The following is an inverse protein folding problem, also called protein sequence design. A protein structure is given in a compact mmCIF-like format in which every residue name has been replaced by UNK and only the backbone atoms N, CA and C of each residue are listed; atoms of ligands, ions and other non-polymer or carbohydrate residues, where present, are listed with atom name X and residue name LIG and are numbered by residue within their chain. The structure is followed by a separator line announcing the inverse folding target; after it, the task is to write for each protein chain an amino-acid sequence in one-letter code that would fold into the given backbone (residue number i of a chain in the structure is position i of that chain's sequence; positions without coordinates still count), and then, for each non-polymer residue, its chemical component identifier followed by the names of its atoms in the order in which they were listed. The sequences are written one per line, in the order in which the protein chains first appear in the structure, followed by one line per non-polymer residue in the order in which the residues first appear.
data_IF_428485869877
#
_entry.id   IF_428485869877
#
_cell.length_a   1.000
_cell.length_b   1.000
_cell.length_c   1.000
_cell.angle_alpha   90.00
_cell.angle_beta   90.00
_cell.angle_gamma   90.00
#
_symmetry.space_group_name_H-M   'P 1'
#
loop_
_entity.id
_entity.type
_entity.pdbx_description
1 polymer ?
#
# COMPACT_ATOMS: atom_id res chain seq x y z
N UNK A 1 23.62 -15.54 38.57
CA UNK A 1 23.58 -16.41 38.34
C UNK A 1 22.60 -16.84 37.57
N UNK A 2 22.27 -16.46 36.35
CA UNK A 2 20.90 -17.27 35.35
C UNK A 2 20.85 -18.69 35.36
N UNK A 3 20.79 -19.52 35.66
CA UNK A 3 20.15 -21.02 35.73
C UNK A 3 19.02 -21.02 34.56
N UNK A 4 19.23 -21.96 33.45
CA UNK A 4 18.11 -22.24 32.08
C UNK A 4 18.28 -23.60 32.30
N UNK A 5 17.21 -24.32 32.84
CA UNK A 5 16.74 -25.46 32.78
C UNK A 5 15.98 -25.64 31.32
N UNK A 6 16.89 -26.55 30.26
CA UNK A 6 16.39 -27.33 29.04
C UNK A 6 15.12 -28.23 29.20
N UNK A 7 14.12 -27.56 29.08
CA UNK A 7 12.78 -28.13 29.11
C UNK A 7 11.98 -27.49 27.91
N UNK A 8 11.51 -28.58 27.21
CA UNK A 8 10.66 -28.24 25.79
C UNK A 8 10.31 -27.38 24.58
N UNK A 9 10.36 -25.84 25.12
CA UNK A 9 10.86 -24.85 24.43
C UNK A 9 11.86 -24.39 24.04
N UNK A 10 13.16 -24.61 24.92
CA UNK A 10 13.75 -24.50 24.91
C UNK A 10 15.38 -24.88 23.54
N UNK A 11 14.63 -26.35 23.49
CA UNK A 11 15.00 -27.01 22.33
C UNK A 11 14.46 -26.32 21.08
N UNK A 12 13.96 -26.30 20.88
CA UNK A 12 13.72 -25.61 19.19
C UNK A 12 14.03 -24.30 19.04
N UNK A 13 15.13 -23.41 19.97
CA UNK A 13 15.58 -22.51 19.46
C UNK A 13 16.52 -22.49 19.01
N UNK A 14 17.60 -23.53 19.63
CA UNK A 14 19.10 -24.21 19.47
C UNK A 14 18.92 -24.84 18.24
N UNK A 15 17.96 -25.30 17.28
CA UNK A 15 18.36 -25.46 16.29
C UNK A 15 19.44 -25.99 15.29
N UNK A 16 20.51 -26.18 16.08
CA UNK A 16 21.94 -27.26 16.47
C UNK A 16 21.84 -28.85 16.71
N UNK A 17 21.78 -29.79 15.88
CA UNK A 17 22.07 -31.69 16.10
C UNK A 17 23.23 -31.25 16.39
N UNK A 18 24.13 -30.31 15.98
CA UNK A 18 25.93 -30.50 15.85
C UNK A 18 26.39 -29.77 17.68
N UNK A 19 25.15 -29.14 18.34
CA UNK A 19 25.26 -28.61 19.83
C UNK A 19 25.50 -29.90 20.41
N UNK A 20 24.21 -30.32 20.43
CA UNK A 20 23.66 -32.04 21.18
C UNK A 20 25.04 -32.86 20.71
N UNK A 21 25.56 -33.16 19.98
CA UNK A 21 26.49 -34.08 19.52
C UNK A 21 28.23 -33.60 19.97
N UNK A 22 28.29 -32.70 20.32
CA UNK A 22 29.30 -32.38 21.08
C UNK A 22 29.37 -32.29 22.41
N UNK A 23 28.24 -32.53 23.17
CA UNK A 23 28.03 -32.80 24.26
C UNK A 23 28.11 -34.28 24.75
N UNK A 24 27.30 -34.35 24.11
CA UNK A 24 27.65 -36.16 23.99
C UNK A 24 28.56 -36.90 23.98
N UNK A 25 29.87 -36.43 23.00
CA UNK A 25 31.21 -36.63 22.82
C UNK A 25 31.87 -36.32 24.26
N UNK A 26 31.71 -35.38 24.80
CA UNK A 26 32.27 -34.94 25.55
C UNK A 26 32.35 -35.30 26.93
N UNK A 27 31.19 -36.53 27.32
CA UNK A 27 31.40 -37.28 28.61
C UNK A 27 30.64 -36.33 29.78
N UNK A 28 29.63 -35.72 29.49
CA UNK A 28 29.27 -35.03 30.90
C UNK A 28 27.58 -35.36 31.73
N UNK A 29 28.99 -35.91 32.84
CA UNK A 29 27.69 -36.77 33.61
C UNK A 29 26.48 -35.48 34.38
N UNK A 30 25.61 -36.05 34.32
CA UNK A 30 24.87 -35.45 35.15
C UNK A 30 24.79 -34.72 36.30
N UNK A 31 25.33 -33.74 36.36
CA UNK A 31 25.43 -32.88 37.66
C UNK A 31 26.57 -31.84 37.69
N UNK A 32 27.77 -31.68 36.59
CA UNK A 32 28.88 -30.29 36.43
C UNK A 32 28.12 -29.40 35.98
N UNK A 33 28.52 -28.43 36.91
CA UNK A 33 27.92 -26.90 36.10
C UNK A 33 29.08 -26.60 35.06
N UNK A 34 28.25 -26.90 33.65
CA UNK A 34 29.23 -26.04 32.46
C UNK A 34 28.62 -24.93 32.00
N UNK A 35 30.35 -24.40 32.93
CA UNK A 35 30.59 -22.83 32.70
C UNK A 35 32.18 -22.88 31.21
N UNK A 36 31.24 -23.17 29.99
CA UNK A 36 31.72 -23.21 28.77
C UNK A 36 31.09 -21.45 28.35
N UNK A 37 32.62 -20.59 28.35
CA UNK A 37 32.57 -19.71 27.76
C UNK A 37 31.73 -19.72 26.16
N UNK A 38 31.91 -20.97 25.32
CA UNK A 38 31.79 -21.01 24.07
C UNK A 38 29.69 -21.28 24.42
N UNK A 39 29.12 -22.32 25.53
CA UNK A 39 27.43 -22.22 25.58
C UNK A 39 27.20 -20.63 26.11
N UNK A 40 27.92 -19.42 26.42
CA UNK A 40 27.22 -18.18 26.98
C UNK A 40 27.24 -17.74 25.92
N UNK A 41 28.13 -17.90 24.96
CA UNK A 41 28.55 -17.34 23.52
C UNK A 41 27.42 -17.43 22.39
N UNK A 42 27.13 -19.17 22.54
CA UNK A 42 26.06 -19.91 21.76
C UNK A 42 24.63 -18.86 21.92
N UNK A 43 24.17 -18.79 23.32
CA UNK A 43 23.21 -18.18 23.99
C UNK A 43 22.96 -16.82 23.61
N UNK A 44 24.45 -15.97 24.05
CA UNK A 44 24.40 -14.40 23.15
C UNK A 44 24.18 -14.53 21.73
N UNK A 45 24.39 -15.35 20.93
CA UNK A 45 24.19 -15.45 19.19
C UNK A 45 22.98 -15.77 19.37
N UNK A 46 22.39 -16.59 19.97
CA UNK A 46 20.77 -16.86 19.68
C UNK A 46 20.19 -15.63 20.36
N UNK A 47 20.02 -15.18 21.07
CA UNK A 47 18.99 -13.78 21.75
C UNK A 47 19.79 -12.92 21.04
N UNK A 48 20.88 -12.48 20.02
CA UNK A 48 20.73 -11.23 19.66
C UNK A 48 19.80 -11.96 17.56
N UNK A 49 19.92 -13.09 17.51
CA UNK A 49 19.01 -13.30 16.30
C UNK A 49 18.02 -13.44 16.80
N UNK A 50 17.25 -13.90 17.55
CA UNK A 50 15.84 -13.62 18.21
C UNK A 50 15.57 -12.48 18.49
N UNK A 51 16.24 -11.00 18.29
CA UNK A 51 16.20 -9.98 18.73
C UNK A 51 16.19 -9.12 17.46
N UNK A 52 17.10 -9.52 16.66
CA UNK A 52 16.85 -9.13 15.04
C UNK A 52 15.97 -9.39 14.08
N UNK A 53 15.48 -10.64 14.33
CA UNK A 53 14.10 -11.25 13.78
C UNK A 53 13.28 -10.31 13.93
N UNK A 54 12.61 -9.76 15.49
CA UNK A 54 11.45 -9.39 16.16
C UNK A 54 12.01 -8.08 15.65
N UNK A 55 12.90 -7.22 15.85
CA UNK A 55 13.37 -5.65 14.93
C UNK A 55 12.81 -5.53 13.52
N UNK A 56 13.22 -6.92 12.88
CA UNK A 56 12.69 -7.13 11.19
C UNK A 56 11.13 -7.05 11.15
N UNK A 57 10.27 -7.67 12.27
CA UNK A 57 9.28 -8.11 12.17
C UNK A 57 8.66 -6.62 13.05
N UNK A 58 8.93 -5.92 13.64
CA UNK A 58 8.47 -4.44 14.15
C UNK A 58 8.86 -3.25 12.83
N UNK A 59 10.03 -3.49 11.95
CA UNK A 59 10.50 -2.50 11.64
C UNK A 59 9.09 -2.74 10.37
N UNK A 60 9.18 -4.01 9.40
CA UNK A 60 7.78 -4.14 8.52
C UNK A 60 6.08 -3.70 8.93
N UNK A 61 6.41 -3.27 10.22
CA UNK A 61 4.78 -3.27 10.78
C UNK A 61 4.99 -2.03 10.78
N UNK A 62 5.74 -0.82 10.65
CA UNK A 62 6.50 0.04 11.17
C UNK A 62 6.45 0.70 9.51
N UNK A 63 6.69 0.36 8.67
CA UNK A 63 6.54 0.62 7.09
C UNK A 63 5.37 0.33 6.69
N UNK A 64 4.03 -0.32 6.85
CA UNK A 64 2.71 -0.83 6.42
C UNK A 64 3.00 0.20 7.39
N UNK A 65 2.75 0.71 8.60
CA UNK A 65 2.05 1.85 9.36
C UNK A 65 2.14 2.93 8.41
N UNK A 66 3.69 3.47 8.42
CA UNK A 66 4.11 4.91 7.92
C UNK A 66 2.71 5.19 6.32
N UNK A 67 2.99 3.66 5.58
CA UNK A 67 2.10 3.76 4.43
C UNK A 67 0.31 4.20 4.85
N UNK A 68 -0.44 3.49 5.90
CA UNK A 68 -1.42 3.54 6.45
C UNK A 68 -1.80 5.01 6.69
N UNK A 69 -0.45 5.81 7.26
CA UNK A 69 -0.46 6.60 8.15
C UNK A 69 -0.63 8.30 6.87
N UNK A 70 0.61 7.42 5.55
CA UNK A 70 0.42 8.70 4.98
C UNK A 70 -1.15 9.00 4.12
N UNK A 71 -1.73 7.03 3.85
CA UNK A 71 -3.13 7.91 3.20
C UNK A 71 -3.84 8.45 4.35
N UNK A 72 -3.77 8.22 5.38
CA UNK A 72 -5.16 8.53 6.50
C UNK A 72 -4.45 10.45 6.59
N UNK A 73 -3.62 11.08 6.12
CA UNK A 73 -3.10 12.04 6.33
C UNK A 73 -3.95 13.04 5.01
N UNK A 74 -3.62 12.03 3.86
CA UNK A 74 -4.34 12.43 2.88
C UNK A 74 -5.74 12.71 2.69
N UNK A 75 -6.20 11.47 3.05
CA UNK A 75 -7.92 11.43 3.65
C UNK A 75 -8.43 12.72 4.23
N UNK A 76 -7.71 13.01 5.56
CA UNK A 76 -8.19 13.81 6.59
C UNK A 76 -7.94 15.28 6.49
N UNK A 77 -6.73 15.48 5.28
CA UNK A 77 -6.73 16.31 4.72
C UNK A 77 -7.88 16.63 3.96
N UNK A 78 -8.16 15.99 3.00
CA UNK A 78 -9.25 16.56 1.81
C UNK A 78 -10.26 16.16 2.57
N UNK A 79 -10.86 15.48 3.58
CA UNK A 79 -12.00 16.00 4.54
C UNK A 79 -12.00 17.21 5.28
N UNK A 80 -11.22 17.58 5.61
CA UNK A 80 -11.31 18.89 6.25
C UNK A 80 -11.22 19.84 5.31
N UNK A 81 -10.71 19.75 3.73
CA UNK A 81 -10.29 21.18 2.60
C UNK A 81 -11.95 20.58 2.08
N UNK A 82 -12.57 19.85 2.18
CA UNK A 82 -14.22 19.89 1.54
C UNK A 82 -15.10 20.20 2.89
N UNK A 83 -15.23 20.30 4.18
CA UNK A 83 -15.68 20.60 5.24
C UNK A 83 -15.40 22.08 5.57
N UNK A 84 -14.66 22.78 4.95
CA UNK A 84 -14.56 23.93 4.97
C UNK A 84 -14.76 24.50 3.30
N UNK A 85 -15.40 24.29 2.73
CA UNK A 85 -15.26 24.47 1.23
C UNK A 85 -14.10 25.26 0.18
N UNK A 86 -13.30 24.35 0.68
CA UNK A 86 -11.65 24.87 0.38
C UNK A 86 -11.04 24.14 -0.71
N UNK A 87 -12.42 23.29 -1.13
CA UNK A 87 -11.79 22.24 -2.43
C UNK A 87 -11.59 23.38 -3.43
N UNK A 88 -10.38 22.88 -4.17
CA UNK A 88 -10.24 23.36 -5.25
C UNK A 88 -10.44 22.97 -6.75
N UNK A 89 -10.01 23.35 -7.94
CA UNK A 89 -10.47 22.59 -9.10
C UNK A 89 -9.26 21.49 -8.86
N UNK A 90 -7.88 21.52 -8.92
CA UNK A 90 -6.57 20.73 -8.67
C UNK A 90 -7.13 19.66 -7.66
N UNK A 91 -7.73 19.85 -6.30
CA UNK A 91 -8.23 18.90 -5.58
C UNK A 91 -9.09 17.73 -6.31
N UNK A 92 -10.09 18.33 -7.15
CA UNK A 92 -10.90 17.79 -7.83
C UNK A 92 -10.01 16.72 -8.94
N UNK A 93 -9.12 17.12 -9.97
CA UNK A 93 -8.12 16.71 -11.07
C UNK A 93 -7.77 15.34 -10.13
N UNK A 94 -7.21 16.00 -8.88
CA UNK A 94 -6.00 15.00 -8.55
C UNK A 94 -7.16 13.36 -7.72
N UNK A 95 -8.29 13.66 -7.52
CA UNK A 95 -9.02 12.52 -7.25
C UNK A 95 -9.64 12.06 -8.27
N UNK A 96 -10.00 12.67 -9.31
CA UNK A 96 -9.95 12.20 -11.07
C UNK A 96 -8.84 11.43 -11.61
N UNK A 97 -7.82 11.91 -11.09
CA UNK A 97 -6.77 11.12 -11.35
C UNK A 97 -6.41 9.92 -11.08
N UNK A 98 -6.59 10.06 -9.65
CA UNK A 98 -6.22 8.81 -8.65
C UNK A 98 -7.24 7.67 -9.22
N UNK A 99 -8.45 8.25 -9.41
CA UNK A 99 -9.59 6.52 -9.52
C UNK A 99 -9.28 6.24 -11.11
N UNK A 100 -9.09 7.42 -12.14
CA UNK A 100 -8.36 6.85 -13.51
C UNK A 100 -7.39 6.01 -13.37
N UNK A 101 -6.28 6.31 -12.86
CA UNK A 101 -4.97 5.25 -12.36
C UNK A 101 -5.38 3.90 -12.14
N UNK A 102 -6.59 4.00 -10.67
CA UNK A 102 -6.63 2.49 -10.36
C UNK A 102 -7.24 1.71 -11.04
N UNK A 103 -8.60 2.58 -11.77
CA UNK A 103 -8.89 2.05 -13.52
C UNK A 103 -7.70 1.31 -14.56
N UNK A 104 -6.95 2.28 -14.51
CA UNK A 104 -5.86 1.61 -15.36
C UNK A 104 -4.98 0.62 -14.93
N UNK A 105 -4.83 0.84 -13.60
CA UNK A 105 -4.17 -0.31 -12.95
C UNK A 105 -4.69 -1.87 -12.93
N UNK A 106 -5.76 -1.91 -12.96
CA UNK A 106 -6.84 -3.06 -12.93
C UNK A 106 -6.82 -3.72 -14.29
N UNK A 107 -7.35 -2.79 -15.23
CA UNK A 107 -7.93 -3.47 -16.90
C UNK A 107 -6.27 -3.05 -17.69
N UNK A 108 -5.39 -2.20 -17.59
CA UNK A 108 -4.39 -2.25 -18.28
C UNK A 108 -3.07 -2.69 -17.31
N UNK A 109 -2.06 -4.19 -17.76
CA UNK A 109 -1.24 -4.59 -17.16
C UNK A 109 -0.14 -3.77 -17.36
N UNK A 110 0.64 -3.33 -16.38
CA UNK A 110 2.02 -2.40 -16.81
C UNK A 110 3.01 -3.73 -17.87
N UNK A 111 3.11 -4.95 -18.00
CA UNK A 111 3.61 -5.52 -18.79
C UNK A 111 2.66 -6.11 -19.92
N UNK A 112 2.99 -5.50 -21.15
CA UNK A 112 2.00 -5.60 -22.13
C UNK A 112 1.84 -4.52 -23.17
N UNK A 113 1.32 -4.47 -24.62
CA UNK A 113 0.78 -3.41 -25.75
C UNK A 113 -0.70 -3.22 -25.24
N UNK A 114 -1.39 -2.33 -25.90
CA UNK A 114 -2.27 -2.48 -25.51
C UNK A 114 -2.96 -3.48 -26.07
N UNK A 115 -2.93 -3.93 -27.03
CA UNK A 115 -3.97 -5.21 -27.24
C UNK A 115 -3.73 -6.03 -26.16
N UNK A 116 -3.39 -5.76 -24.38
CA UNK A 116 -3.57 -6.88 -23.36
C UNK A 116 -4.11 -6.20 -22.32
N UNK A 117 -4.78 -5.26 -22.71
CA UNK A 117 -5.69 -4.05 -22.31
C UNK A 117 -7.04 -4.56 -22.34
N UNK A 118 -8.12 -4.60 -21.14
CA UNK A 118 -8.78 -5.09 -20.91
C UNK A 118 -9.63 -3.76 -21.50
N UNK A 119 -9.91 -2.88 -22.44
CA UNK A 119 -10.76 -1.64 -23.21
C UNK A 119 -12.09 -1.85 -23.07
N UNK A 120 -12.68 -2.39 -23.29
CA UNK A 120 -13.98 -2.89 -22.76
C UNK A 120 -14.28 -2.25 -21.51
N UNK A 121 -13.92 -3.30 -20.67
CA UNK A 121 -14.17 -3.45 -19.09
C UNK A 121 -13.71 -1.70 -18.53
N UNK A 122 -12.56 -1.41 -18.87
CA UNK A 122 -12.30 -0.07 -18.56
C UNK A 122 -12.93 1.03 -19.36
N UNK A 123 -13.48 1.02 -20.80
CA UNK A 123 -14.69 2.00 -21.50
C UNK A 123 -15.90 1.94 -20.22
N UNK A 124 -16.39 0.84 -19.96
CA UNK A 124 -18.12 0.50 -19.43
C UNK A 124 -17.80 1.09 -17.79
N UNK A 125 -16.45 1.06 -17.23
CA UNK A 125 -16.40 1.82 -15.83
C UNK A 125 -16.21 3.46 -15.58
N UNK A 126 -15.61 3.19 -16.87
CA UNK A 126 -15.27 5.28 -17.42
C UNK A 126 -16.65 5.89 -17.84
N UNK A 127 -17.00 5.12 -18.60
CA UNK A 127 -18.42 5.95 -19.03
C UNK A 127 -19.52 5.61 -17.88
N UNK A 128 -19.70 4.73 -16.79
CA UNK A 128 -20.39 4.50 -15.87
C UNK A 128 -20.76 6.00 -14.93
N UNK A 129 -19.17 5.63 -14.36
CA UNK A 129 -18.63 6.70 -13.25
C UNK A 129 -18.47 8.48 -13.87
N UNK A 130 -17.68 8.03 -14.87
CA UNK A 130 -17.50 9.52 -15.45
C UNK A 130 -17.87 10.24 -16.64
N UNK A 131 -18.67 9.37 -16.98
CA UNK A 131 -19.29 9.81 -18.54
C UNK A 131 -18.22 10.09 -19.72
N UNK A 132 -17.33 9.20 -19.57
CA UNK A 132 -16.60 9.06 -20.58
C UNK A 132 -16.49 8.17 -21.20
N UNK A 133 -16.67 8.18 -23.04
CA UNK A 133 -17.01 7.11 -23.86
C UNK A 133 -15.17 7.14 -24.43
N UNK A 134 -14.46 5.93 -23.78
CA UNK A 134 -12.90 5.74 -24.59
C UNK A 134 -13.23 4.71 -25.92
N UNK A 135 -14.41 4.21 -26.32
CA UNK A 135 -14.50 3.18 -27.27
C UNK A 135 -14.25 4.29 -28.73
N UNK A 136 -14.64 5.37 -28.20
CA UNK A 136 -14.85 6.62 -29.75
C UNK A 136 -13.35 7.18 -29.82
N UNK A 137 -12.45 6.55 -29.29
CA UNK A 137 -10.44 7.06 -28.89
C UNK A 137 -9.77 5.87 -28.95
N UNK A 138 -10.13 4.59 -29.11
CA UNK A 138 -9.02 3.66 -29.01
C UNK A 138 -7.97 3.68 -30.30
N UNK A 139 -8.27 4.54 -31.27
CA UNK A 139 -6.87 5.00 -32.37
C UNK A 139 -5.82 5.76 -31.32
N UNK A 140 -6.68 6.52 -30.62
CA UNK A 140 -5.34 7.80 -30.16
C UNK A 140 -5.24 7.22 -28.65
N UNK A 141 -5.62 6.38 -27.93
CA UNK A 141 -5.09 5.39 -26.93
C UNK A 141 -4.26 4.49 -27.20
N UNK A 142 -4.23 3.59 -28.97
CA UNK A 142 -2.81 2.77 -28.84
C UNK A 142 -1.62 3.33 -29.57
N UNK A 143 -1.54 4.78 -29.42
CA UNK A 143 -0.38 5.54 -29.79
C UNK A 143 0.05 6.31 -28.66
N UNK A 144 -0.23 6.16 -27.11
CA UNK A 144 -0.04 7.09 -26.28
C UNK A 144 0.59 6.08 -25.31
N UNK A 145 1.87 6.15 -24.43
CA UNK A 145 1.77 5.24 -23.28
C UNK A 145 1.18 5.61 -22.21
N UNK A 146 0.91 4.55 -21.29
CA UNK A 146 -0.05 4.24 -20.20
C UNK A 146 -0.09 5.25 -19.44
N UNK A 147 0.81 6.48 -18.65
CA UNK A 147 1.27 7.55 -18.10
C UNK A 147 0.25 8.67 -18.70
N UNK A 148 0.58 8.58 -20.29
CA UNK A 148 -0.21 9.53 -21.50
C UNK A 148 -1.58 9.11 -21.40
N UNK A 149 -1.73 8.09 -21.04
CA UNK A 149 -3.68 7.23 -21.48
C UNK A 149 -4.32 8.24 -19.92
N UNK A 150 -3.40 7.74 -19.18
CA UNK A 150 -4.08 8.58 -17.41
C UNK A 150 -4.10 9.98 -17.35
N UNK A 151 -3.15 11.29 -17.98
CA UNK A 151 -3.20 12.54 -18.20
C UNK A 151 -4.38 12.60 -19.18
N UNK A 152 -4.28 12.02 -20.45
CA UNK A 152 -5.36 12.00 -21.34
C UNK A 152 -6.80 12.14 -20.71
N UNK A 153 -7.16 10.78 -20.60
CA UNK A 153 -8.42 10.20 -19.49
C UNK A 153 -8.85 11.34 -18.35
N UNK A 154 -7.75 12.29 -17.58
CA UNK A 154 -7.81 13.01 -16.70
C UNK A 154 -8.52 14.30 -17.24
N UNK A 155 -7.79 14.86 -18.43
CA UNK A 155 -7.92 15.75 -19.07
C UNK A 155 -9.80 16.20 -19.29
N UNK A 156 -10.13 14.54 -20.18
CA UNK A 156 -11.50 14.45 -20.10
C UNK A 156 -12.32 14.89 -19.82
N UNK A 157 -11.86 13.85 -18.55
CA UNK A 157 -12.75 13.91 -17.24
C UNK A 157 -12.61 15.59 -16.38
N UNK A 158 -11.63 16.35 -16.67
CA UNK A 158 -11.82 17.77 -16.55
C UNK A 158 -12.74 18.76 -17.27
N UNK A 159 -12.66 18.48 -18.85
CA UNK A 159 -13.07 19.06 -19.35
C UNK A 159 -15.03 18.81 -19.09
N UNK A 160 -15.23 17.81 -18.71
CA UNK A 160 -16.83 17.13 -18.29
C UNK A 160 -17.22 18.00 -17.17
N UNK A 161 -15.91 18.13 -16.15
CA UNK A 161 -16.77 18.33 -15.19
C UNK A 161 -16.86 20.29 -15.42
N UNK A 162 -16.09 20.83 -16.36
CA UNK A 162 -15.97 22.31 -16.25
C UNK A 162 -17.05 22.32 -17.29
N UNK A 163 -17.63 22.04 -17.94
CA UNK A 163 -18.88 21.94 -19.21
C UNK A 163 -19.97 21.80 -18.06
N UNK A 164 -20.24 21.04 -16.81
CA UNK A 164 -20.94 20.37 -16.14
C UNK A 164 -20.99 22.19 -15.35
N UNK A 165 -20.16 22.47 -14.67
CA UNK A 165 -20.13 23.39 -13.71
C UNK A 165 -20.97 24.86 -14.48
N UNK A 166 -20.31 24.87 -15.73
CA UNK A 166 -20.36 26.30 -16.81
C UNK A 166 -22.30 25.87 -17.08
N UNK A 167 -22.57 25.24 -17.10
CA UNK A 167 -23.76 25.10 -17.28
C UNK A 167 -24.98 24.64 -16.01
N UNK A 168 -24.30 25.03 -15.07
CA UNK A 168 -25.17 25.50 -13.53
C UNK A 168 -25.45 26.64 -13.33
N UNK A 169 -26.54 27.02 -12.98
CA UNK A 169 -27.01 28.31 -12.81
C UNK A 169 -26.01 28.73 -11.60
N UNK A 170 -25.62 30.33 -11.42
CA UNK A 170 -24.92 30.93 -10.00
C UNK A 170 -25.56 30.99 -9.36
N UNK A 171 -26.94 30.55 -8.62
CA UNK A 171 -27.42 30.53 -7.09
C UNK A 171 -27.14 28.31 -7.16
N UNK A 172 -27.48 27.63 -8.02
CA UNK A 172 -26.92 26.25 -7.54
C UNK A 172 -24.91 26.14 -8.07
N UNK A 173 -24.52 26.88 -8.13
CA UNK A 173 -23.20 26.55 -8.00
C UNK A 173 -22.42 26.77 -6.16
N UNK A 174 -23.11 27.58 -5.77
CA UNK A 174 -23.06 27.35 -3.88
C UNK A 174 -23.58 26.11 -3.30
N UNK A 175 -24.78 25.25 -4.21
CA UNK A 175 -25.75 24.27 -3.70
C UNK A 175 -24.10 23.25 -4.29
N UNK A 176 -24.06 22.95 -5.01
CA UNK A 176 -22.98 21.91 -5.60
C UNK A 176 -21.70 22.16 -4.67
N UNK A 177 -21.44 23.33 -4.38
CA UNK A 177 -20.20 23.23 -3.46
C UNK A 177 -20.47 22.35 -1.97
N UNK A 178 -21.73 22.44 -1.53
CA UNK A 178 -22.26 22.31 -0.41
C UNK A 178 -22.51 20.93 -0.78
N UNK A 179 -22.47 20.34 -2.01
CA UNK A 179 -22.84 19.15 -2.44
C UNK A 179 -21.89 18.02 -2.56
N UNK A 180 -20.79 18.69 -3.29
CA UNK A 180 -19.60 17.95 -3.48
C UNK A 180 -18.69 17.81 -1.97
N UNK A 181 -19.20 19.05 -1.02
CA UNK A 181 -18.68 19.00 0.60
C UNK A 181 -19.59 17.43 1.04
N UNK A 182 -20.76 17.24 0.55
CA UNK A 182 -21.39 15.75 1.01
C UNK A 182 -21.10 14.96 0.75
N UNK A 183 -20.64 15.01 -0.59
CA UNK A 183 -20.19 13.47 -1.03
C UNK A 183 -18.97 13.06 -0.44
N UNK A 184 -18.07 13.73 -0.15
CA UNK A 184 -16.86 13.89 0.52
C UNK A 184 -17.03 13.41 1.97
N UNK A 185 -18.15 13.87 2.47
CA UNK A 185 -18.34 13.35 4.21
C UNK A 185 -18.38 11.64 4.45
#
# INVERSE_FOLDING_TARGET
MLFLSVDVGGRRLFGSDRLIRVMDRLGAEEGEVITHSMVTRAIEKAQKRVETQNFGIRKHLLEYDDVMNKQREVIYGRRKKALLGEMTRDDIREMARDFILAQVELFAPEKGGIEDWDLESLDNVLLRTLMIDISSHEDELGTLRREEVIDYLTDQAMKLYDYKIEKVDERLKTHLRDFETWIML
#
